data_IF_123893278392
#
_entry.id   IF_123893278392
#
_cell.length_a   1.000
_cell.length_b   1.000
_cell.length_c   1.000
_cell.angle_alpha   90.00
_cell.angle_beta   90.00
_cell.angle_gamma   90.00
#
_symmetry.space_group_name_H-M   'P 1'
#
loop_
_entity.id
_entity.type
_entity.pdbx_description
1 polymer ?
#
# COMPACT_ATOMS: atom_id res chain seq x y z
N UNK A 1 -10.51 -4.34 -32.80
CA UNK A 1 -9.49 -3.39 -32.14
C UNK A 1 -8.16 -2.57 -32.66
N UNK A 2 -8.44 -1.51 -33.20
CA UNK A 2 -7.36 -0.38 -34.29
C UNK A 2 -6.42 -0.25 -32.67
N UNK A 3 -4.95 -1.35 -32.53
CA UNK A 3 -4.50 -0.42 -31.78
C UNK A 3 -3.77 0.95 -32.17
N UNK A 4 -4.10 2.13 -31.27
CA UNK A 4 -3.95 3.40 -31.25
C UNK A 4 -1.94 3.54 -31.69
N UNK A 5 -1.50 3.37 -32.54
CA UNK A 5 -0.15 4.26 -32.57
C UNK A 5 0.55 5.30 -31.90
N UNK A 6 -0.90 5.95 -31.05
CA UNK A 6 -0.43 6.82 -30.27
C UNK A 6 0.20 6.62 -28.47
N UNK A 7 -0.46 5.17 -28.28
CA UNK A 7 -0.27 4.47 -26.98
C UNK A 7 1.16 3.93 -27.03
N UNK A 8 1.73 2.94 -28.00
CA UNK A 8 2.52 2.22 -28.16
C UNK A 8 3.94 3.16 -28.66
N UNK A 9 3.82 4.33 -28.93
CA UNK A 9 4.64 5.53 -29.05
C UNK A 9 4.71 6.29 -27.31
N UNK A 10 3.46 6.17 -26.76
CA UNK A 10 3.45 6.78 -25.25
C UNK A 10 4.37 5.27 -24.66
N UNK A 11 4.48 4.38 -24.66
CA UNK A 11 5.02 3.40 -24.18
C UNK A 11 6.32 3.28 -24.30
N UNK A 12 6.96 3.90 -25.96
CA UNK A 12 8.41 4.09 -26.28
C UNK A 12 8.51 5.08 -25.59
N UNK A 13 8.36 6.53 -25.76
CA UNK A 13 8.96 7.52 -24.77
C UNK A 13 8.77 7.08 -23.22
N UNK A 14 7.90 6.24 -22.61
CA UNK A 14 8.44 5.86 -21.36
C UNK A 14 8.78 5.43 -20.96
N UNK A 15 9.96 3.85 -21.45
CA UNK A 15 10.81 3.34 -21.55
C UNK A 15 11.81 3.74 -22.17
N UNK A 16 12.14 5.05 -23.07
CA UNK A 16 13.37 5.50 -23.82
C UNK A 16 12.82 7.16 -23.95
N UNK A 17 12.78 7.53 -22.51
CA UNK A 17 12.78 9.03 -22.51
C UNK A 17 14.29 10.02 -23.24
N UNK A 18 13.40 11.00 -24.10
CA UNK A 18 14.50 11.59 -24.82
C UNK A 18 15.12 12.84 -23.47
N UNK A 19 14.52 12.91 -22.66
CA UNK A 19 14.87 14.08 -21.07
C UNK A 19 14.44 13.68 -19.62
N UNK A 20 14.86 14.32 -18.92
CA UNK A 20 14.70 13.65 -17.75
C UNK A 20 12.79 13.52 -17.06
N UNK A 21 11.93 14.48 -18.02
CA UNK A 21 10.81 14.43 -17.52
C UNK A 21 9.95 13.81 -18.87
N UNK A 22 10.08 13.30 -20.01
CA UNK A 22 9.44 12.81 -20.93
C UNK A 22 9.05 11.68 -20.46
N UNK A 23 9.66 10.63 -19.90
CA UNK A 23 9.15 9.46 -19.19
C UNK A 23 7.72 9.76 -18.10
N UNK A 24 8.22 10.94 -17.54
CA UNK A 24 6.68 11.44 -16.39
C UNK A 24 5.49 11.91 -17.22
N UNK A 25 6.25 12.54 -17.53
CA UNK A 25 4.85 12.93 -18.81
C UNK A 25 4.46 11.81 -19.42
N UNK A 26 5.33 11.27 -20.56
CA UNK A 26 4.45 9.92 -20.76
C UNK A 26 3.44 9.13 -20.18
N UNK A 27 4.40 8.78 -18.71
CA UNK A 27 3.33 8.15 -17.62
C UNK A 27 2.07 8.80 -17.13
N UNK A 28 2.05 10.00 -17.14
CA UNK A 28 0.59 10.65 -16.86
C UNK A 28 -0.06 10.31 -18.05
N UNK A 29 0.31 10.48 -19.02
CA UNK A 29 -0.57 10.67 -20.51
C UNK A 29 -1.49 9.01 -20.76
N UNK A 30 -0.25 8.13 -20.11
CA UNK A 30 -0.76 6.39 -20.13
C UNK A 30 -1.66 6.39 -18.77
N UNK A 31 -1.62 6.92 -17.70
CA UNK A 31 -2.50 6.14 -16.69
C UNK A 31 -4.15 7.06 -17.27
N UNK A 32 -4.00 8.46 -17.67
CA UNK A 32 -5.40 8.58 -18.91
C UNK A 32 -6.22 7.76 -19.42
N UNK A 33 -5.02 7.28 -20.46
CA UNK A 33 -5.17 6.51 -21.65
C UNK A 33 -5.72 5.05 -21.44
N UNK A 34 -4.46 4.25 -20.51
CA UNK A 34 -4.62 3.14 -21.01
C UNK A 34 -4.88 2.34 -19.18
N UNK A 35 -6.28 2.45 -19.17
CA UNK A 35 -6.43 1.91 -18.47
C UNK A 35 -6.38 0.02 -18.30
N UNK A 36 -6.50 -0.95 -19.18
CA UNK A 36 -6.56 -1.97 -19.47
C UNK A 36 -5.49 -2.85 -20.16
N UNK A 37 -4.24 -1.92 -20.78
CA UNK A 37 -3.08 -2.67 -21.85
C UNK A 37 -1.79 -3.12 -20.58
N UNK A 38 -2.04 -2.06 -19.16
CA UNK A 38 -1.12 -2.44 -18.62
C UNK A 38 -0.38 -3.64 -17.69
N UNK A 39 -1.59 -4.86 -17.35
CA UNK A 39 -1.23 -6.12 -17.33
C UNK A 39 -0.19 -6.64 -17.98
N UNK A 40 -0.12 -6.23 -19.29
CA UNK A 40 0.88 -7.13 -20.26
C UNK A 40 2.42 -6.53 -20.19
N UNK A 41 2.24 -5.27 -19.19
CA UNK A 41 4.12 -5.12 -19.63
C UNK A 41 4.02 -4.90 -17.87
N UNK A 42 3.38 -5.67 -17.10
CA UNK A 42 3.73 -5.22 -15.52
C UNK A 42 5.17 -5.42 -15.33
N UNK A 43 5.44 -7.03 -15.85
CA UNK A 43 7.30 -7.31 -15.81
C UNK A 43 8.07 -5.63 -15.84
N UNK A 44 7.85 -5.44 -17.32
CA UNK A 44 8.96 -3.95 -17.75
C UNK A 44 8.61 -2.80 -16.81
N UNK A 45 7.35 -2.56 -15.98
CA UNK A 45 7.05 -1.08 -15.27
C UNK A 45 8.11 -1.71 -14.65
N UNK A 46 7.68 -2.91 -13.69
CA UNK A 46 8.90 -3.16 -12.53
C UNK A 46 10.09 -2.86 -12.87
N UNK A 47 10.75 -3.84 -13.82
CA UNK A 47 11.87 -3.12 -14.10
C UNK A 47 12.12 -2.14 -14.18
N UNK A 48 11.49 -0.93 -15.09
CA UNK A 48 11.88 0.83 -14.98
C UNK A 48 11.81 1.17 -13.46
N UNK A 49 10.90 0.90 -12.50
CA UNK A 49 10.89 0.98 -11.55
C UNK A 49 12.29 0.90 -10.79
N UNK A 50 12.78 -0.62 -10.67
CA UNK A 50 13.68 -0.81 -10.44
C UNK A 50 15.31 0.22 -10.95
N UNK A 51 15.13 0.33 -12.11
CA UNK A 51 16.07 0.92 -12.67
C UNK A 51 16.06 2.68 -12.08
N UNK A 52 14.96 3.04 -12.12
CA UNK A 52 14.78 4.61 -12.16
C UNK A 52 14.17 4.92 -10.27
N UNK A 53 15.17 4.15 -9.30
CA UNK A 53 14.55 3.60 -8.00
C UNK A 53 15.07 4.77 -7.25
N UNK A 54 15.66 5.99 -7.86
CA UNK A 54 16.11 7.93 -7.09
C UNK A 54 15.10 8.52 -8.09
N UNK A 55 14.54 8.63 -8.62
CA UNK A 55 13.27 9.54 -9.39
C UNK A 55 12.10 8.59 -8.73
N UNK A 56 11.86 9.49 -7.43
CA UNK A 56 10.69 9.10 -7.06
C UNK A 56 9.56 9.82 -7.40
N UNK A 57 9.25 10.89 -8.72
CA UNK A 57 8.03 11.21 -9.63
C UNK A 57 8.33 9.96 -10.59
N UNK A 58 8.95 9.62 -11.44
CA UNK A 58 9.13 8.26 -12.00
C UNK A 58 8.21 6.75 -11.39
N UNK A 59 8.45 6.95 -10.05
CA UNK A 59 8.18 5.64 -9.24
C UNK A 59 6.82 5.90 -8.89
N UNK A 60 6.49 7.14 -9.05
CA UNK A 60 4.93 7.60 -8.32
C UNK A 60 3.89 7.57 -9.57
N UNK A 61 4.60 7.74 -10.50
CA UNK A 61 3.59 7.77 -11.75
C UNK A 61 3.10 6.45 -12.15
N UNK A 62 4.40 5.55 -11.89
CA UNK A 62 4.60 3.96 -11.85
C UNK A 62 3.86 3.51 -11.47
N UNK A 63 3.76 3.33 -10.25
CA UNK A 63 2.82 2.87 -9.24
C UNK A 63 1.28 3.25 -9.80
N UNK A 64 0.84 4.75 -10.03
CA UNK A 64 0.11 5.08 -10.35
C UNK A 64 -1.13 4.03 -11.62
N UNK A 65 0.08 3.76 -12.69
CA UNK A 65 0.08 2.77 -14.04
C UNK A 65 -0.57 1.60 -13.08
N UNK A 66 0.21 1.02 -12.21
CA UNK A 66 0.17 -0.21 -11.85
C UNK A 66 -1.51 -0.57 -11.04
N UNK A 67 -1.73 0.39 -10.53
CA UNK A 67 -3.30 0.54 -9.51
C UNK A 67 -4.23 0.26 -10.61
N UNK A 68 -4.47 0.89 -11.99
CA UNK A 68 -5.07 0.93 -13.12
C UNK A 68 -5.29 -0.43 -13.88
N UNK A 69 -4.04 -0.72 -13.61
CA UNK A 69 -4.14 -2.53 -14.07
C UNK A 69 -4.46 -3.66 -13.15
N UNK A 70 -4.50 -3.08 -11.67
CA UNK A 70 -5.51 -3.81 -10.99
C UNK A 70 -6.57 -4.02 -10.52
N UNK A 71 -7.76 -2.62 -11.41
CA UNK A 71 -8.90 -2.18 -11.23
C UNK A 71 -9.45 -3.41 -11.91
N UNK A 72 -10.74 -4.26 -10.96
CA UNK A 72 -11.36 -4.99 -12.00
C UNK A 72 -12.28 -4.64 -13.26
N UNK A 73 -12.49 -5.58 -14.18
CA UNK A 73 -13.04 -5.08 -15.29
C UNK A 73 -14.71 -5.08 -15.02
N UNK A 74 -15.87 -4.63 -15.51
CA UNK A 74 -17.32 -4.28 -15.27
C UNK A 74 -17.76 -5.85 -15.11
N UNK A 75 -18.96 -5.55 -14.48
CA UNK A 75 -19.65 -7.23 -13.91
C UNK A 75 -20.46 -7.63 -15.23
N UNK A 76 -19.41 -8.91 -15.43
CA UNK A 76 -19.54 -9.81 -16.42
C UNK A 76 -20.61 -10.47 -15.81
N UNK A 77 -21.89 -10.67 -17.01
CA UNK A 77 -23.39 -11.43 -16.21
C UNK A 77 -23.93 -11.14 -14.59
N UNK A 78 -23.58 -10.20 -14.02
CA UNK A 78 -23.98 -9.45 -12.47
C UNK A 78 -22.99 -10.52 -11.50
N UNK A 79 -21.85 -11.02 -12.00
CA UNK A 79 -20.32 -12.06 -10.81
C UNK A 79 -19.66 -10.79 -10.69
N UNK A 80 -19.82 -10.00 -9.46
CA UNK A 80 -18.40 -9.18 -9.51
C UNK A 80 -17.47 -10.23 -9.87
N UNK A 81 -15.95 -9.70 -10.79
CA UNK A 81 -15.21 -10.24 -11.36
C UNK A 81 -14.31 -10.43 -10.04
N UNK A 82 -13.50 -11.53 -9.97
CA UNK A 82 -12.25 -11.60 -8.86
C UNK A 82 -11.33 -10.71 -9.14
N UNK A 83 -11.02 -10.20 -8.02
CA UNK A 83 -10.02 -8.86 -8.33
C UNK A 83 -8.92 -9.47 -9.31
N UNK A 84 -7.82 -8.76 -9.77
CA UNK A 84 -6.54 -9.00 -10.48
C UNK A 84 -4.98 -9.17 -9.20
N UNK A 85 -4.71 -9.90 -8.66
CA UNK A 85 -3.50 -10.25 -7.51
C UNK A 85 -2.67 -11.15 -8.41
N UNK A 86 -1.92 -10.64 -7.80
CA UNK A 86 -0.03 -10.87 -7.79
C UNK A 86 0.15 -12.02 -6.72
N UNK A 87 0.96 -12.96 -6.86
CA UNK A 87 1.79 -14.13 -6.04
C UNK A 87 2.19 -12.97 -4.92
N UNK A 88 2.27 -13.45 -3.64
CA UNK A 88 3.08 -13.07 -2.82
C UNK A 88 4.81 -13.29 -2.80
N UNK A 89 4.82 -13.62 -3.58
CA UNK A 89 6.36 -13.52 -4.35
C UNK A 89 7.04 -12.71 -4.97
N UNK A 90 5.90 -11.78 -5.68
CA UNK A 90 6.39 -10.84 -6.80
C UNK A 90 7.56 -10.02 -6.49
N UNK A 91 8.03 -9.79 -7.31
CA UNK A 91 9.78 -9.11 -7.33
C UNK A 91 9.00 -7.47 -7.13
N UNK A 92 7.84 -7.19 -7.24
CA UNK A 92 7.35 -5.88 -7.28
C UNK A 92 7.16 -5.36 -5.92
N UNK A 93 6.90 -5.92 -5.23
CA UNK A 93 6.73 -5.43 -3.18
C UNK A 93 7.86 -5.60 -2.82
N UNK A 94 8.78 -6.21 -3.16
CA UNK A 94 9.89 -6.34 -2.52
C UNK A 94 10.99 -5.26 -3.51
N UNK A 95 10.63 -4.85 -4.56
CA UNK A 95 11.40 -3.49 -5.13
C UNK A 95 10.67 -2.06 -4.23
N UNK A 96 9.22 -2.12 -4.61
CA UNK A 96 8.59 -0.70 -3.41
C UNK A 96 9.11 -0.94 -2.35
N UNK A 97 9.11 -2.44 -1.27
CA UNK A 97 9.38 -1.69 -0.03
C UNK A 97 10.59 -1.51 0.06
N UNK A 98 12.14 -2.11 -0.67
CA UNK A 98 13.81 -1.59 -0.81
C UNK A 98 13.81 0.17 -0.99
N UNK A 99 12.64 0.60 -2.35
CA UNK A 99 12.59 1.93 -2.34
C UNK A 99 12.01 2.83 -1.13
N UNK A 100 10.80 2.50 -0.49
CA UNK A 100 10.80 3.39 0.45
C UNK A 100 11.33 3.32 1.30
N UNK A 101 12.16 2.10 1.62
CA UNK A 101 13.27 2.45 2.99
C UNK A 101 14.38 2.75 2.91
N UNK A 102 14.75 2.37 1.45
CA UNK A 102 16.17 3.02 1.16
C UNK A 102 16.34 4.78 1.13
N UNK A 103 14.98 5.21 1.02
CA UNK A 103 14.87 6.75 0.54
C UNK A 103 14.64 7.50 1.70
N UNK A 104 14.42 6.69 2.52
CA UNK A 104 13.36 7.41 3.54
C UNK A 104 14.16 8.53 4.34
N UNK A 105 15.46 8.29 4.47
CA UNK A 105 16.02 9.02 5.37
C UNK A 105 16.52 10.79 4.53
N UNK A 106 16.44 10.53 3.20
CA UNK A 106 16.70 11.81 2.61
C UNK A 106 15.27 12.78 2.87
N UNK A 107 14.75 14.01 3.65
CA UNK A 107 14.02 14.78 4.39
C UNK A 107 13.50 15.82 3.39
N UNK A 108 14.61 16.12 2.24
CA UNK A 108 14.61 17.37 1.46
C UNK A 108 13.89 16.91 0.42
N UNK A 109 13.67 15.33 0.13
CA UNK A 109 12.92 15.02 -0.66
C UNK A 109 11.02 15.55 -0.49
N UNK A 110 10.87 16.10 -1.34
CA UNK A 110 8.96 16.68 -1.46
C UNK A 110 7.98 15.31 -1.37
N UNK A 111 8.67 14.74 -2.84
CA UNK A 111 8.44 13.93 -3.67
C UNK A 111 8.14 12.16 -2.66
N UNK A 112 8.59 11.63 -1.66
CA UNK A 112 9.27 10.65 -0.81
C UNK A 112 7.70 10.49 -0.41
N UNK A 113 6.90 10.96 -0.04
CA UNK A 113 5.70 10.90 0.66
C UNK A 113 4.44 9.85 -0.08
N UNK A 114 4.23 11.15 -1.37
CA UNK A 114 3.56 10.38 -2.41
C UNK A 114 3.76 9.60 -3.18
N UNK A 115 5.37 9.25 -2.94
CA UNK A 115 5.62 8.05 -3.84
C UNK A 115 5.12 6.89 -2.95
N UNK A 116 5.89 6.70 -2.01
CA UNK A 116 5.02 5.95 -0.75
C UNK A 116 3.73 5.42 -0.67
N UNK A 117 2.71 6.99 -0.59
CA UNK A 117 1.42 6.47 -0.51
C UNK A 117 0.71 5.49 -2.13
N UNK A 118 1.50 5.86 -3.04
CA UNK A 118 0.99 5.09 -4.19
C UNK A 118 1.35 3.69 -4.17
N UNK A 119 2.45 3.58 -3.66
CA UNK A 119 3.17 2.60 -3.86
C UNK A 119 2.62 1.51 -2.59
N UNK A 120 2.05 2.11 -1.32
CA UNK A 120 1.56 1.11 -0.34
C UNK A 120 -0.47 0.66 -0.97
N UNK A 121 -1.00 1.97 -2.08
CA UNK A 121 -1.99 1.44 -2.96
C UNK A 121 -2.03 0.31 -3.90
N UNK A 122 -0.52 0.08 -4.13
CA UNK A 122 -0.13 -0.90 -5.25
C UNK A 122 -0.17 -2.13 -4.51
N UNK A 123 0.26 -1.85 -3.14
CA UNK A 123 0.69 -3.13 -2.61
C UNK A 123 -0.84 -3.51 -2.12
N UNK A 124 -1.59 -2.56 -1.31
CA UNK A 124 -3.31 -2.98 -1.03
C UNK A 124 -4.00 -3.64 -2.21
N UNK A 125 -3.81 -2.79 -3.60
CA UNK A 125 -4.98 -3.27 -4.55
C UNK A 125 -4.26 -4.60 -5.05
N UNK A 126 -2.86 -4.77 -5.30
CA UNK A 126 -2.52 -5.89 -6.05
C UNK A 126 -1.94 -6.93 -5.28
N UNK A 127 -1.25 -6.85 -3.97
CA UNK A 127 -0.88 -8.06 -3.32
C UNK A 127 -2.12 -9.31 -3.22
N UNK A 128 -1.88 -10.64 -2.81
CA UNK A 128 -2.36 -11.27 -2.17
C UNK A 128 -2.50 -11.71 -0.75
N UNK A 129 -1.54 -10.40 -0.05
CA UNK A 129 -1.19 -10.89 1.49
C UNK A 129 -0.76 -9.39 1.93
N UNK A 130 -1.08 -8.21 1.53
CA UNK A 130 -0.77 -7.20 2.07
C UNK A 130 -0.38 -6.71 3.20
N UNK A 131 -0.89 -7.23 4.03
CA UNK A 131 -1.11 -6.67 5.21
C UNK A 131 1.19 -7.29 5.88
N UNK A 132 1.01 -8.14 5.49
CA UNK A 132 2.95 -8.43 5.76
C UNK A 132 3.37 -7.80 5.03
N UNK A 133 3.17 -7.69 3.68
CA UNK A 133 4.22 -6.54 2.85
C UNK A 133 4.59 -5.32 3.79
N UNK A 134 3.27 -4.50 4.07
CA UNK A 134 3.27 -3.26 4.87
C UNK A 134 3.89 -3.11 6.26
N UNK A 135 3.81 -4.45 6.74
CA UNK A 135 3.97 -4.51 8.40
C UNK A 135 5.47 -4.76 8.32
N UNK A 136 6.40 -5.40 7.42
CA UNK A 136 7.88 -5.58 6.51
C UNK A 136 8.33 -4.12 6.83
N UNK A 137 7.39 -3.24 5.97
CA UNK A 137 7.90 -2.22 5.67
C UNK A 137 8.34 -0.72 7.02
N UNK A 138 6.93 -0.87 7.80
CA UNK A 138 6.74 -0.77 8.76
C UNK A 138 7.89 -0.72 9.88
N UNK A 139 8.27 -2.06 10.05
CA UNK A 139 9.07 -2.28 10.92
C UNK A 139 10.41 -1.94 10.62
N UNK A 140 11.30 -1.89 9.29
CA UNK A 140 11.98 -1.33 8.84
C UNK A 140 11.97 0.06 8.99
N UNK A 141 11.41 0.85 8.62
CA UNK A 141 10.96 2.32 9.05
C UNK A 141 11.18 2.49 10.55
N UNK A 142 10.50 1.97 11.32
CA UNK A 142 10.81 1.90 12.54
C UNK A 142 12.06 2.17 13.43
N UNK A 143 12.73 1.06 12.83
CA UNK A 143 14.14 0.89 13.13
C UNK A 143 15.09 2.01 12.78
N UNK A 144 14.50 2.64 11.70
CA UNK A 144 15.16 3.88 11.01
C UNK A 144 14.91 5.00 12.30
N UNK A 145 13.61 5.53 12.33
CA UNK A 145 13.53 6.53 13.59
C UNK A 145 13.55 6.07 14.79
N UNK A 146 14.68 4.70 15.12
CA UNK A 146 14.25 4.77 17.19
C UNK A 146 13.09 4.23 17.62
N UNK A 147 11.64 3.95 16.76
CA UNK A 147 10.75 3.88 17.48
C UNK A 147 10.20 1.92 17.60
N UNK A 148 10.36 1.77 18.99
CA UNK A 148 9.85 0.49 19.52
C UNK A 148 8.29 0.32 19.08
N UNK A 149 8.31 -0.67 18.02
CA UNK A 149 7.13 -1.02 17.71
C UNK A 149 6.84 -2.24 18.49
N UNK A 150 5.90 -2.25 19.08
CA UNK A 150 5.06 -3.53 20.26
C UNK A 150 4.19 -4.19 19.26
N UNK A 151 3.34 -4.67 20.02
CA UNK A 151 2.61 -6.06 19.17
C UNK A 151 1.45 -5.16 18.27
N UNK A 152 1.50 -3.90 16.95
CA UNK A 152 1.17 -2.97 16.85
C UNK A 152 0.43 -3.88 15.51
N UNK A 153 0.71 -4.68 14.94
CA UNK A 153 0.33 -5.60 13.89
C UNK A 153 -0.62 -6.99 15.03
N UNK A 154 -0.92 -6.69 15.87
CA UNK A 154 -1.84 -8.29 16.85
C UNK A 154 -3.01 -7.51 16.43
N UNK A 155 -3.97 -7.42 15.27
CA UNK A 155 -4.95 -7.61 14.88
C UNK A 155 -5.92 -9.25 15.90
N UNK A 156 -6.80 -8.07 16.65
CA UNK A 156 -6.89 -9.85 17.69
C UNK A 156 -8.78 -10.24 16.73
N UNK A 157 -7.79 -11.15 15.91
CA UNK A 157 -8.72 -12.43 15.64
C UNK A 157 -9.16 -13.06 16.89
N UNK A 158 -9.82 -13.51 17.81
CA UNK A 158 -10.36 -13.98 18.98
C UNK A 158 -11.68 -13.25 19.96
N UNK A 159 -13.08 -12.95 19.69
CA UNK A 159 -13.96 -13.11 20.66
C UNK A 159 -13.27 -14.01 21.52
N UNK A 160 -13.07 -13.59 22.99
CA UNK A 160 -13.16 -14.37 24.17
C UNK A 160 -12.96 -12.70 25.37
N UNK A 161 -14.06 -12.20 25.87
CA UNK A 161 -14.24 -11.67 26.99
C UNK A 161 -13.48 -12.32 27.78
N UNK A 162 -12.91 -11.17 28.91
CA UNK A 162 -12.30 -10.85 30.22
C UNK A 162 -11.21 -9.83 30.54
N UNK A 163 -11.55 -9.22 32.00
CA UNK A 163 -11.28 -8.08 31.90
C UNK A 163 -9.91 -7.14 32.40
N UNK A 164 -9.21 -6.05 31.52
CA UNK A 164 -8.38 -5.36 32.51
C UNK A 164 -8.84 -4.88 33.84
N UNK A 165 -7.08 -5.80 34.52
CA UNK A 165 -6.95 -5.12 35.96
C UNK A 165 -6.21 -4.29 35.45
N UNK A 166 -6.65 -3.11 35.96
CA UNK A 166 -6.13 -1.33 36.08
C UNK A 166 -5.15 -1.64 37.43
N UNK A 167 -3.88 -1.59 37.45
CA UNK A 167 -3.04 -1.35 38.68
C UNK A 167 -2.37 0.18 38.56
N UNK A 168 -2.95 0.78 39.07
CA UNK A 168 -2.26 2.35 39.39
C UNK A 168 -0.57 2.25 39.87
N UNK A 169 0.18 3.30 38.84
CA UNK A 169 1.03 3.55 39.37
C UNK A 169 1.20 5.07 40.72
N UNK A 170 1.59 5.13 41.50
CA UNK A 170 1.55 6.14 42.57
C UNK A 170 2.95 7.03 42.16
N UNK A 171 2.49 8.62 42.45
CA UNK A 171 3.91 9.28 42.26
C UNK A 171 3.47 9.71 43.42
N UNK A 172 4.95 9.89 44.11
CA UNK A 172 5.09 10.47 45.36
C UNK A 172 6.55 11.46 45.30
N UNK A 173 6.47 12.59 45.50
CA UNK A 173 7.38 14.04 45.49
C UNK A 173 9.03 13.87 45.88
N UNK A 174 9.57 14.65 45.27
CA UNK A 174 10.15 15.60 46.21
C UNK A 174 10.93 16.68 45.35
N UNK A 175 10.65 17.66 45.95
CA UNK A 175 11.39 19.28 45.56
C UNK A 175 12.53 19.20 45.85
N UNK A 176 13.12 20.08 44.73
CA UNK A 176 13.96 21.41 45.28
C UNK A 176 14.21 22.07 44.06
N UNK A 177 13.34 23.48 44.26
CA UNK A 177 14.23 24.68 43.76
C UNK A 177 15.02 25.58 44.80
N UNK A 178 16.19 25.85 44.39
CA UNK A 178 16.67 26.85 44.70
C UNK A 178 17.82 27.69 43.90
N UNK A 179 17.98 28.92 43.43
CA UNK A 179 19.21 29.65 43.04
C UNK A 179 20.22 29.70 42.88
N UNK A 180 20.54 30.80 41.25
CA UNK A 180 21.15 31.66 41.21
C UNK A 180 22.55 31.73 40.80
N UNK A 181 23.10 32.19 39.25
CA UNK A 181 23.93 33.04 38.73
C UNK A 181 25.40 32.08 38.59
N UNK A 182 26.26 32.50 37.49
CA UNK A 182 26.68 33.04 36.62
C UNK A 182 26.85 32.75 34.88
N UNK A 183 27.21 34.14 34.43
CA UNK A 183 27.94 34.30 33.10
C UNK A 183 29.24 33.41 32.75
N UNK A 184 29.77 33.18 31.94
CA UNK A 184 30.77 33.00 31.01
C UNK A 184 30.54 32.17 29.50
N UNK A 185 30.91 33.05 28.67
CA UNK A 185 31.35 32.94 27.57
C UNK A 185 31.20 30.77 26.58
N UNK A 186 30.22 30.93 26.17
CA UNK A 186 30.70 30.70 24.17
C UNK A 186 29.92 30.11 23.37
N UNK A 187 30.10 31.03 22.39
CA UNK A 187 29.29 31.54 21.20
C UNK A 187 30.05 30.19 19.97
N UNK A 188 29.39 28.69 20.37
CA UNK A 188 29.72 28.50 18.60
C UNK A 188 28.72 27.09 18.61
N UNK A 189 28.44 26.80 19.87
CA UNK A 189 27.70 24.75 19.64
C UNK A 189 26.17 24.92 19.69
N UNK A 190 25.58 26.15 19.20
CA UNK A 190 24.01 26.08 19.39
C UNK A 190 22.90 25.59 18.00
N UNK A 191 24.16 25.36 16.37
CA UNK A 191 23.74 25.23 15.56
C UNK A 191 23.89 23.78 15.19
N UNK A 192 24.12 22.82 15.29
CA UNK A 192 24.61 21.41 15.11
C UNK A 192 23.66 20.75 15.95
N UNK A 193 23.06 20.98 17.12
CA UNK A 193 22.71 20.16 17.95
C UNK A 193 21.00 20.48 17.79
N UNK A 194 20.35 21.48 17.23
CA UNK A 194 19.29 21.67 16.43
C UNK A 194 18.93 20.86 15.21
N UNK A 195 20.09 21.28 14.87
CA UNK A 195 19.44 20.66 13.53
C UNK A 195 19.26 18.69 12.94
N UNK A 196 20.12 18.25 14.14
CA UNK A 196 19.91 16.87 14.05
C UNK A 196 18.91 16.46 15.17
N UNK A 197 18.32 17.41 16.04
CA UNK A 197 17.07 17.59 16.41
C UNK A 197 15.54 17.42 15.23
N UNK A 198 15.97 18.74 14.13
CA UNK A 198 14.78 18.91 13.10
C UNK A 198 14.86 18.08 12.33
N UNK A 199 16.04 17.38 12.22
CA UNK A 199 16.04 15.90 11.23
C UNK A 199 15.47 14.67 11.81
N UNK A 200 15.34 14.33 13.07
CA UNK A 200 14.72 13.09 13.59
C UNK A 200 13.42 13.59 13.71
N UNK A 201 12.89 14.80 14.10
CA UNK A 201 11.43 14.95 14.01
C UNK A 201 10.65 14.68 13.12
N UNK A 202 11.51 15.34 11.68
CA UNK A 202 11.30 14.84 10.34
C UNK A 202 10.63 13.72 9.76
N UNK A 203 11.90 12.96 10.20
CA UNK A 203 11.70 11.48 9.84
C UNK A 203 10.43 10.95 10.69
N UNK A 204 10.36 11.53 12.03
CA UNK A 204 9.06 10.54 12.78
C UNK A 204 8.08 11.23 12.46
N UNK A 205 7.62 12.26 11.73
CA UNK A 205 6.44 12.70 11.16
C UNK A 205 6.45 11.93 9.70
N UNK A 206 7.69 11.62 9.02
CA UNK A 206 7.28 10.89 7.83
C UNK A 206 6.96 8.99 7.96
N UNK A 207 7.64 9.19 9.51
CA UNK A 207 6.87 7.72 9.40
C UNK A 207 5.45 7.49 10.32
N UNK A 208 4.96 8.48 11.14
CA UNK A 208 3.78 8.97 11.22
C UNK A 208 2.53 8.92 9.94
N UNK A 209 3.17 9.51 9.00
CA UNK A 209 2.38 9.62 7.29
C UNK A 209 2.21 8.22 7.33
N UNK A 210 3.54 6.91 6.83
CA UNK A 210 3.94 6.25 6.62
C UNK A 210 2.38 4.81 7.43
N UNK A 211 2.49 5.49 8.41
CA UNK A 211 1.62 4.56 9.82
C UNK A 211 0.22 4.90 9.58
N UNK A 212 -0.32 6.45 9.29
CA UNK A 212 -1.77 6.71 8.62
C UNK A 212 -2.18 5.81 7.73
N UNK A 213 -1.13 6.09 6.38
CA UNK A 213 -1.52 5.51 4.98
C UNK A 213 -1.80 4.53 5.24
N UNK A 214 -1.23 3.36 5.83
CA UNK A 214 -1.01 1.79 6.12
C UNK A 214 -2.57 1.53 7.20
N UNK A 215 -3.00 2.26 7.94
CA UNK A 215 -4.12 2.26 8.71
C UNK A 215 -5.06 2.44 7.91
N UNK A 216 -5.29 3.16 6.87
CA UNK A 216 -6.43 3.49 6.02
C UNK A 216 -6.04 2.40 4.79
N UNK A 217 -5.29 1.76 4.60
CA UNK A 217 -5.11 0.80 3.35
C UNK A 217 -5.60 -0.59 4.40
N UNK A 218 -5.15 -0.49 5.85
CA UNK A 218 -6.15 -1.78 5.93
C UNK A 218 -7.51 -2.04 6.04
N UNK A 219 -7.97 -0.46 6.58
CA UNK A 219 -9.39 -0.47 6.25
C UNK A 219 -9.75 -0.97 5.35
N UNK A 220 -9.08 -0.09 4.21
CA UNK A 220 -10.16 -0.27 2.84
C UNK A 220 -9.67 -1.57 2.40
N UNK A 221 -8.59 -2.30 2.81
CA UNK A 221 -8.69 -3.96 2.12
C UNK A 221 -9.42 -4.82 3.18
N UNK A 222 -9.66 -4.61 4.09
CA UNK A 222 -10.85 -5.03 4.70
C UNK A 222 -12.35 -4.89 4.55
N UNK A 223 -12.72 -3.83 4.27
CA UNK A 223 -13.98 -3.43 3.53
C UNK A 223 -14.29 -3.53 2.11
N UNK A 224 -12.98 -3.14 1.13
CA UNK A 224 -13.86 -3.47 0.01
C UNK A 224 -12.61 -4.95 -0.68
N UNK A 225 -11.59 -5.41 -0.04
CA UNK A 225 -11.22 -6.33 -1.08
C UNK A 225 -12.09 -8.13 -0.10
N UNK A 226 -11.87 -7.65 1.67
CA UNK A 226 -11.72 -9.33 2.49
C UNK A 226 -13.53 -9.35 2.28
N UNK A 227 -14.42 -8.41 2.96
CA UNK A 227 -15.85 -7.69 2.83
C UNK A 227 -16.62 -9.18 1.51
N UNK A 228 -15.72 -8.01 0.33
CA UNK A 228 -16.57 -8.39 -1.15
C UNK A 228 -16.14 -9.76 -1.44
N UNK A 229 -15.13 -10.08 -0.92
CA UNK A 229 -14.90 -11.59 -1.18
C UNK A 229 -15.54 -12.82 -0.77
N UNK A 230 -15.87 -12.39 0.95
CA UNK A 230 -16.65 -13.27 1.76
C UNK A 230 -18.36 -13.00 0.84
N UNK A 231 -18.54 -11.94 1.03
CA UNK A 231 -20.25 -11.87 0.23
C UNK A 231 -20.09 -12.46 -1.55
N UNK A 232 -19.20 -12.36 -1.83
CA UNK A 232 -19.07 -13.01 -3.45
C UNK A 232 -19.01 -14.42 -3.00
N UNK A 233 -18.17 -15.03 -2.39
CA UNK A 233 -18.40 -16.62 -2.15
C UNK A 233 -19.82 -17.12 -1.73
N UNK A 234 -20.17 -16.17 -0.30
CA UNK A 234 -21.90 -16.65 -0.17
C UNK A 234 -23.00 -16.50 -1.17
N UNK A 235 -22.90 -15.57 -1.81
CA UNK A 235 -23.71 -15.52 -3.20
C UNK A 235 -23.29 -16.95 -4.16
N UNK A 236 -21.72 -16.90 -4.31
CA UNK A 236 -21.56 -18.21 -5.13
C UNK A 236 -21.89 -19.58 -4.72
N UNK A 237 -22.07 -19.83 -3.16
CA UNK A 237 -22.86 -21.00 -2.76
C UNK A 237 -23.79 -21.02 -3.16
N UNK A 238 -24.79 -19.97 -2.58
CA UNK A 238 -26.16 -19.77 -2.83
C UNK A 238 -26.55 -20.34 -4.52
N UNK A 239 -26.31 -19.62 -5.48
CA UNK A 239 -26.08 -19.87 -7.04
C UNK A 239 -25.98 -21.28 -6.64
N UNK A 240 -24.84 -22.53 -6.53
CA UNK A 240 -25.04 -23.78 -6.44
C UNK A 240 -25.73 -24.60 -6.04
N UNK A 241 -26.26 -23.87 -4.63
CA UNK A 241 -27.43 -24.44 -4.05
C UNK A 241 -28.96 -24.48 -5.04
N UNK A 242 -29.10 -23.73 -5.34
CA UNK A 242 -30.41 -22.92 -6.34
C UNK A 242 -30.36 -23.51 -7.61
N UNK A 243 -29.37 -24.25 -8.67
CA UNK A 243 -28.79 -24.65 -9.24
C UNK A 243 -28.93 -26.20 -9.25
N UNK A 244 -28.99 -26.90 -7.95
CA UNK A 244 -28.26 -28.34 -7.79
C UNK A 244 -29.74 -28.11 -7.21
N UNK A 245 -31.01 -27.82 -6.48
CA UNK A 245 -32.65 -27.70 -6.40
C UNK A 245 -33.06 -27.27 -7.74
N UNK A 246 -32.59 -27.01 -8.89
CA UNK A 246 -33.82 -26.70 -9.61
C UNK A 246 -33.01 -28.06 -10.81
N UNK A 247 -31.55 -28.92 -10.37
CA UNK A 247 -31.53 -29.93 -11.34
C UNK A 247 -32.30 -31.38 -10.92
N UNK A 248 -32.22 -31.59 -9.35
CA UNK A 248 -33.16 -32.17 -8.34
C UNK A 248 -34.98 -31.85 -9.46
N UNK A 249 -35.62 -30.41 -9.33
CA UNK A 249 -36.58 -30.42 -9.39
C UNK A 249 -37.03 -30.90 -11.25
N UNK A 250 -35.53 -30.86 -12.17
CA UNK A 250 -36.12 -30.91 -13.11
C UNK A 250 -35.84 -32.63 -13.61
N UNK A 251 -34.99 -33.17 -12.86
CA UNK A 251 -35.00 -34.33 -13.25
C UNK A 251 -36.16 -35.41 -12.61
N UNK A 252 -36.73 -34.80 -11.36
CA UNK A 252 -38.58 -35.58 -10.92
C UNK A 252 -39.36 -35.29 -11.55
N UNK A 253 -39.23 -34.21 -12.48
CA UNK A 253 -40.55 -33.86 -13.60
C UNK A 253 -40.43 -34.52 -15.13
N UNK A 254 -38.87 -34.60 -15.20
CA UNK A 254 -38.92 -35.62 -16.52
C UNK A 254 -38.77 -37.35 -16.18
N UNK A 255 -38.64 -37.40 -14.78
CA UNK A 255 -38.84 -38.84 -14.37
C UNK A 255 -40.91 -39.11 -14.56
N UNK A 256 -41.07 -37.91 -14.26
CA UNK A 256 -42.66 -38.00 -14.04
C UNK A 256 -43.84 -38.22 -15.08
N UNK A 257 -42.88 -37.24 -16.32
CA UNK A 257 -43.44 -37.64 -17.71
C UNK A 257 -42.94 -39.22 -17.99
N UNK A 258 -42.50 -39.90 -18.00
CA UNK A 258 -41.99 -41.02 -18.55
C UNK A 258 -42.60 -42.70 -17.70
N UNK A 259 -43.92 -41.96 -16.58
CA UNK A 259 -44.74 -43.18 -16.52
C UNK A 259 -45.83 -42.60 -17.43
#
# INVERSE_FOLDING_TARGET
MQHFPVTEALWKLYKFPYDDNSDVIAGKILTFIVGNEVNTKLNDITDLIQTKEKNHRFVHISCLLLQLAATPKEIENGIRPKQFRLPKTHRLFEILGKIIVSTFDDVSDRQWTAMMESAFDVIFKSADDPIKHIENIIKKLAVKTGVKLGSLFKIPLSSQSQPLSIESMDFENAANENNQNQLSHQHQHHHHHSQMNANSALLLVRFLKCLEKAAVGIVYYVDCTVKHELLRRKEAKLMQYKNMCLWVFLFKFEFSKKK
#
